data_IF_811593262607
#
_entry.id   IF_811593262607
#
_cell.length_a   1.000
_cell.length_b   1.000
_cell.length_c   1.000
_cell.angle_alpha   90.00
_cell.angle_beta   90.00
_cell.angle_gamma   90.00
#
_symmetry.space_group_name_H-M   'P 1'
#
loop_
_entity.id
_entity.type
_entity.pdbx_description
1 polymer ?
#
# COMPACT_ATOMS: atom_id res chain seq x y z
N UNK A 1 6.80 -9.38 -11.21
CA UNK A 1 6.20 -10.21 -9.60
C UNK A 1 5.13 -11.09 -10.56
N UNK A 2 5.24 -12.72 -9.77
CA UNK A 2 3.68 -13.38 -10.40
C UNK A 2 2.67 -12.43 -9.63
N UNK A 3 1.49 -13.18 -10.22
CA UNK A 3 0.39 -12.21 -9.70
C UNK A 3 -0.41 -13.82 -8.47
N UNK A 4 0.79 -14.29 -8.15
CA UNK A 4 0.11 -15.04 -6.59
C UNK A 4 1.58 -14.72 -5.61
N UNK A 5 0.33 -14.61 -4.55
CA UNK A 5 1.61 -13.43 -3.17
C UNK A 5 1.98 -14.71 -2.62
N UNK A 6 1.34 -16.12 -2.11
CA UNK A 6 2.20 -16.79 -1.60
C UNK A 6 3.54 -17.66 -2.34
N UNK A 7 3.62 -17.69 -3.72
CA UNK A 7 4.38 -18.28 -4.46
C UNK A 7 5.75 -17.94 -3.90
N UNK A 8 6.92 -18.99 -3.92
CA UNK A 8 8.21 -18.62 -3.77
C UNK A 8 8.34 -17.63 -2.79
N UNK A 9 7.62 -17.45 -1.49
CA UNK A 9 7.90 -16.75 -0.17
C UNK A 9 8.59 -18.16 0.46
N UNK A 10 9.35 -17.60 1.64
CA UNK A 10 9.79 -18.32 2.96
C UNK A 10 9.07 -17.85 3.38
N UNK A 11 8.66 -19.06 4.61
CA UNK A 11 7.48 -19.02 5.78
C UNK A 11 6.02 -18.80 5.22
N UNK A 12 5.59 -19.72 4.63
CA UNK A 12 4.29 -20.22 4.49
C UNK A 12 2.91 -19.85 5.45
N UNK A 13 3.47 -20.69 6.29
CA UNK A 13 3.24 -20.91 7.67
C UNK A 13 2.72 -18.79 8.65
N UNK A 14 3.65 -18.30 8.07
CA UNK A 14 2.86 -16.80 8.50
C UNK A 14 2.18 -15.76 7.42
N UNK A 15 2.01 -16.23 6.71
CA UNK A 15 0.97 -15.54 5.46
C UNK A 15 -0.34 -14.69 5.99
N UNK A 16 -1.14 -16.31 6.67
CA UNK A 16 -2.27 -16.09 7.27
C UNK A 16 -2.60 -14.59 7.78
N UNK A 17 -1.56 -14.63 8.78
CA UNK A 17 -1.06 -13.79 9.82
C UNK A 17 -0.87 -12.63 9.49
N UNK A 18 -0.14 -12.39 7.81
CA UNK A 18 0.23 -11.29 7.50
C UNK A 18 -0.98 -10.26 6.86
N UNK A 19 -1.51 -11.66 5.93
CA UNK A 19 -2.77 -10.90 5.37
C UNK A 19 -3.91 -9.75 6.68
N UNK A 20 -4.07 -10.93 7.56
CA UNK A 20 -5.24 -10.53 8.90
C UNK A 20 -4.37 -9.44 8.98
N UNK A 21 -2.97 -8.92 9.53
CA UNK A 21 -2.32 -7.67 9.82
C UNK A 21 -2.68 -6.39 8.93
N UNK A 22 -2.08 -6.82 7.56
CA UNK A 22 -2.67 -5.92 6.58
C UNK A 22 -4.22 -5.30 6.39
N UNK A 23 -4.92 -6.08 6.23
CA UNK A 23 -6.27 -5.62 6.60
C UNK A 23 -6.63 -5.33 7.18
N UNK A 24 -6.52 -5.50 9.38
CA UNK A 24 -6.52 -4.33 9.92
C UNK A 24 -5.33 -3.22 9.58
N UNK A 25 -4.88 -2.86 8.80
CA UNK A 25 -3.76 -1.69 8.93
C UNK A 25 -2.61 -1.65 9.30
N UNK A 26 -2.04 -2.62 9.98
CA UNK A 26 -0.43 -2.36 11.02
C UNK A 26 0.40 -2.13 10.12
N UNK A 27 1.34 -1.06 10.70
CA UNK A 27 2.34 -1.15 10.07
C UNK A 27 3.41 -1.76 10.08
N UNK A 28 4.39 -1.61 8.93
CA UNK A 28 5.27 -2.24 8.81
C UNK A 28 6.48 -3.13 9.85
N UNK A 29 6.92 -2.35 10.80
CA UNK A 29 7.67 -2.48 11.78
C UNK A 29 6.61 -3.20 12.77
N UNK A 30 5.42 -3.18 12.99
CA UNK A 30 4.59 -3.57 13.69
C UNK A 30 4.40 -4.96 13.61
N UNK A 31 3.97 -5.44 12.50
CA UNK A 31 4.10 -6.22 11.15
C UNK A 31 5.42 -7.19 11.35
N UNK A 32 6.58 -6.89 11.56
CA UNK A 32 7.50 -7.53 11.48
C UNK A 32 8.02 -8.01 13.15
N UNK A 33 8.05 -7.33 13.80
CA UNK A 33 7.96 -7.51 15.40
C UNK A 33 7.12 -8.64 15.64
N UNK A 34 6.24 -8.84 15.57
CA UNK A 34 4.53 -9.57 15.86
C UNK A 34 5.08 -11.01 14.84
N UNK A 35 5.28 -10.79 13.57
CA UNK A 35 5.81 -12.20 13.11
C UNK A 35 7.16 -12.51 13.07
N UNK A 36 8.02 -11.99 13.49
CA UNK A 36 9.70 -11.90 13.51
C UNK A 36 10.07 -11.98 12.53
N UNK A 37 9.54 -11.22 11.31
CA UNK A 37 10.75 -11.20 9.90
C UNK A 37 11.51 -9.68 9.70
N UNK A 38 12.05 -10.22 8.92
CA UNK A 38 12.67 -8.83 8.34
C UNK A 38 12.08 -7.65 7.82
N UNK A 39 12.30 -6.26 8.09
CA UNK A 39 11.51 -5.15 7.11
C UNK A 39 11.31 -5.23 5.73
N UNK A 40 12.57 -6.03 5.01
CA UNK A 40 12.37 -6.12 3.39
C UNK A 40 11.68 -7.99 3.35
N UNK A 41 11.27 -8.57 3.80
CA UNK A 41 10.67 -9.38 3.84
C UNK A 41 9.26 -8.89 3.94
N UNK A 42 8.70 -8.14 5.12
CA UNK A 42 7.60 -7.88 5.32
C UNK A 42 7.23 -6.68 3.85
N UNK A 43 7.79 -5.54 3.52
CA UNK A 43 7.83 -4.83 2.54
C UNK A 43 7.80 -5.57 1.31
N UNK A 44 8.30 -6.75 0.77
CA UNK A 44 8.13 -7.17 -0.36
C UNK A 44 7.06 -8.07 -0.74
N UNK A 45 6.52 -8.57 0.71
CA UNK A 45 5.06 -9.47 0.73
C UNK A 45 4.28 -8.16 0.81
N UNK A 46 3.97 -6.94 1.03
CA UNK A 46 3.35 -6.07 0.66
C UNK A 46 3.09 -6.08 -0.76
N UNK A 47 4.50 -5.72 -1.47
CA UNK A 47 4.30 -5.89 -3.15
C UNK A 47 3.28 -6.88 -3.42
N UNK A 48 3.95 -7.84 -3.41
CA UNK A 48 3.07 -9.10 -3.95
C UNK A 48 1.44 -9.31 -3.64
N UNK A 49 1.34 -8.65 -1.97
CA UNK A 49 -0.44 -9.01 -2.58
C UNK A 49 -0.80 -7.71 -2.95
N UNK A 50 -0.60 -6.54 -3.04
CA UNK A 50 -0.86 -5.19 -4.16
C UNK A 50 -0.75 -5.61 -5.08
N UNK A 51 0.01 -6.00 -5.40
CA UNK A 51 0.55 -6.99 -7.39
C UNK A 51 -1.06 -7.87 -7.61
N UNK A 52 -1.04 -8.46 -6.92
CA UNK A 52 -2.39 -9.61 -6.88
C UNK A 52 -3.71 -9.70 -6.69
N UNK A 53 -3.78 -8.24 -6.06
CA UNK A 53 -5.33 -7.15 -5.70
C UNK A 53 -5.39 -6.38 -7.36
N UNK A 54 -4.38 -5.74 -7.60
CA UNK A 54 -4.71 -5.00 -8.53
C UNK A 54 -4.79 -5.88 -10.17
N UNK A 55 -3.86 -7.16 -10.29
CA UNK A 55 -4.15 -7.86 -11.44
C UNK A 55 -5.54 -8.74 -11.60
N UNK A 56 -6.59 -8.15 -10.26
CA UNK A 56 -8.16 -8.92 -10.57
C UNK A 56 -8.90 -8.00 -11.49
N UNK A 57 -8.25 -7.14 -11.95
CA UNK A 57 -9.61 -5.74 -12.58
C UNK A 57 -10.11 -5.27 -11.39
N UNK A 58 -11.09 -4.18 -12.39
CA UNK A 58 -12.44 -3.87 -11.44
C UNK A 58 -13.43 -4.03 -12.38
N UNK A 59 -14.25 -4.71 -11.05
CA UNK A 59 -16.04 -4.67 -11.99
C UNK A 59 -16.42 -3.60 -12.29
N UNK A 60 -17.12 -3.12 -13.11
CA UNK A 60 -17.93 -1.59 -13.52
C UNK A 60 -18.86 -1.49 -12.55
N UNK A 61 -19.10 0.03 -12.15
CA UNK A 61 -20.00 0.32 -10.78
C UNK A 61 -21.11 0.66 -11.60
N UNK A 62 -22.21 -0.12 -10.65
CA UNK A 62 -24.03 0.46 -11.47
C UNK A 62 -24.76 0.53 -10.20
N UNK A 63 -25.73 0.99 -10.86
CA UNK A 63 -26.80 1.69 -9.96
C UNK A 63 -26.59 2.78 -9.49
N UNK A 64 -26.56 3.51 -8.57
CA UNK A 64 -26.54 4.75 -7.44
C UNK A 64 -25.12 4.72 -6.93
N UNK A 65 -24.15 6.00 -7.85
CA UNK A 65 -22.91 5.70 -7.32
C UNK A 65 -22.83 7.06 -6.53
N UNK A 66 -22.20 7.07 -5.56
CA UNK A 66 -21.62 7.86 -4.51
C UNK A 66 -20.23 8.13 -4.45
N UNK A 67 -19.49 9.39 -4.64
CA UNK A 67 -17.66 9.36 -4.28
C UNK A 67 -17.47 10.61 -3.64
N UNK A 68 -17.17 10.43 -2.33
CA UNK A 68 -16.45 10.55 -1.38
C UNK A 68 -15.28 11.62 -1.78
N UNK A 69 -14.56 12.50 -1.78
CA UNK A 69 -13.27 12.70 -1.52
C UNK A 69 -12.70 12.45 -0.08
N UNK A 70 -11.68 11.73 -0.29
CA UNK A 70 -10.42 11.68 0.77
C UNK A 70 -9.19 11.77 0.26
N UNK A 71 -8.88 13.43 0.86
CA UNK A 71 -7.55 14.00 0.81
C UNK A 71 -6.52 12.94 1.16
N UNK A 72 -5.33 12.63 0.56
CA UNK A 72 -4.10 11.94 1.50
C UNK A 72 -2.90 13.09 1.15
N UNK A 73 -1.84 13.55 2.44
CA UNK A 73 -0.45 14.00 1.74
C UNK A 73 0.32 12.62 1.46
N UNK A 74 0.23 12.64 -0.53
CA UNK A 74 1.16 12.19 -1.41
C UNK A 74 2.60 12.91 -1.37
N UNK A 75 3.60 12.41 -0.78
CA UNK A 75 4.87 12.59 -0.83
C UNK A 75 5.61 12.26 -2.73
N UNK A 76 5.74 13.82 -3.29
CA UNK A 76 5.62 13.94 -5.13
C UNK A 76 7.20 14.06 -4.81
N UNK A 77 8.45 13.88 -4.13
CA UNK A 77 9.46 14.39 -3.88
C UNK A 77 9.79 13.37 -5.25
N UNK A 78 10.73 14.21 -5.74
CA UNK A 78 11.37 13.67 -7.04
C UNK A 78 10.98 13.55 -8.60
N UNK A 79 9.79 13.78 -8.48
CA UNK A 79 8.54 14.11 -9.63
C UNK A 79 8.94 15.63 -10.15
N UNK A 80 8.68 15.66 -11.24
CA UNK A 80 8.78 17.19 -12.16
C UNK A 80 7.09 17.67 -12.16
N UNK A 81 6.82 18.63 -12.09
CA UNK A 81 5.64 19.04 -12.23
C UNK A 81 5.44 20.36 -12.94
N UNK A 82 4.30 20.72 -13.86
CA UNK A 82 4.35 21.30 -14.32
C UNK A 82 2.58 22.16 -14.13
N UNK A 83 2.28 21.94 -13.16
CA UNK A 83 0.94 22.19 -12.68
C UNK A 83 0.60 23.01 -11.74
N UNK A 84 1.93 23.19 -10.66
CA UNK A 84 2.64 23.44 -9.11
C UNK A 84 3.76 24.14 -9.47
N UNK A 85 4.11 24.76 -8.54
CA UNK A 85 5.78 25.00 -7.88
C UNK A 85 6.00 23.89 -7.08
N UNK A 86 7.20 23.85 -7.23
CA UNK A 86 8.21 22.37 -6.16
C UNK A 86 7.86 23.18 -4.79
N UNK A 87 7.79 22.17 -3.81
CA UNK A 87 7.28 22.33 -2.41
C UNK A 87 8.85 22.21 -1.35
N UNK A 88 9.06 23.04 -0.96
CA UNK A 88 10.48 22.73 -0.15
C UNK A 88 10.14 22.03 1.30
N UNK A 89 11.33 21.41 1.55
CA UNK A 89 11.06 20.46 2.66
C UNK A 89 10.01 21.36 4.00
N UNK A 90 9.84 21.18 4.59
CA UNK A 90 8.67 21.10 5.85
C UNK A 90 7.77 22.36 5.32
N UNK A 91 7.69 22.64 4.50
CA UNK A 91 6.75 23.64 3.90
C UNK A 91 5.12 22.76 4.12
N UNK A 92 4.46 24.04 5.29
CA UNK A 92 2.83 23.18 5.83
C UNK A 92 1.60 23.96 4.25
N UNK A 93 1.09 22.63 4.05
CA UNK A 93 -0.04 22.90 3.12
C UNK A 93 -1.03 24.29 3.46
N UNK A 94 -0.97 24.78 2.76
CA UNK A 94 -2.57 25.65 2.69
C UNK A 94 -3.65 24.74 3.00
N UNK A 95 -4.56 24.72 4.35
CA UNK A 95 -5.45 24.18 4.47
C UNK A 95 -6.79 25.13 3.25
N UNK A 96 -7.36 23.80 2.89
CA UNK A 96 -8.47 23.65 1.89
C UNK A 96 -9.40 23.35 2.34
#
# INVERSE_FOLDING_TARGET
>A
MTNTPVSGSRYPDKWMKYIEMMINGLTLPKITEQLNIHISTAFYWRHKVLNALGSQGFNQLSGIVESDETFFRESLKGRQFTHRKPKKRGEKDEKR
#
